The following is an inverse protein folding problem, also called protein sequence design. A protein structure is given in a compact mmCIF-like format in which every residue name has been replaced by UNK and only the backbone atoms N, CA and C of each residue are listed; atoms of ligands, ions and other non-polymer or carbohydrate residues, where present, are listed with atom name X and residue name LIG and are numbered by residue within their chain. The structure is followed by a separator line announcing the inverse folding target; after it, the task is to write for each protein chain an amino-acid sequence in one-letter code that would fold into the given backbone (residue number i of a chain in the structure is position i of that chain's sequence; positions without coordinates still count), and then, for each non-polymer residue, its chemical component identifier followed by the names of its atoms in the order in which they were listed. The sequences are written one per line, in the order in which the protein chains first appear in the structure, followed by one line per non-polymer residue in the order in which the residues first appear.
data_IF_490502402910
#
_entry.id   IF_490502402910
#
_cell.length_a   1.000
_cell.length_b   1.000
_cell.length_c   1.000
_cell.angle_alpha   90.00
_cell.angle_beta   90.00
_cell.angle_gamma   90.00
#
_symmetry.space_group_name_H-M   'P 1'
#
loop_
_entity.id
_entity.type
_entity.pdbx_description
1 polymer ?
#
# COMPACT_ATOMS: atom_id res chain seq x y z
N UNK A 1 6.78 -23.72 4.28
CA UNK A 1 5.77 -22.17 3.92
C UNK A 1 6.16 -21.48 4.55
N UNK A 2 6.26 -20.12 4.23
CA UNK A 2 6.10 -18.45 4.74
C UNK A 2 4.73 -18.95 5.67
N UNK A 3 4.76 -18.02 6.85
CA UNK A 3 3.87 -17.92 8.11
C UNK A 3 2.50 -17.45 7.41
N UNK A 4 3.27 -16.13 6.18
CA UNK A 4 2.25 -15.40 5.75
C UNK A 4 1.50 -15.94 4.26
N UNK A 5 1.86 -16.91 4.04
CA UNK A 5 1.39 -17.83 2.42
C UNK A 5 2.13 -17.32 1.59
N UNK A 6 3.02 -16.31 1.35
CA UNK A 6 3.88 -15.46 0.12
C UNK A 6 4.59 -16.37 -0.61
N UNK A 7 5.18 -17.01 0.24
CA UNK A 7 6.20 -17.55 -0.52
C UNK A 7 6.18 -19.52 -0.14
N UNK A 8 6.36 -20.47 -1.50
CA UNK A 8 6.54 -22.10 -0.87
C UNK A 8 7.47 -22.43 -1.33
N UNK A 9 8.80 -22.99 -0.69
CA UNK A 9 9.93 -23.16 -1.03
C UNK A 9 9.47 -25.04 -0.86
N UNK A 10 9.79 -25.69 -2.02
CA UNK A 10 9.32 -26.97 -2.15
C UNK A 10 10.69 -27.90 -3.17
N UNK A 11 10.64 -29.09 -2.54
CA UNK A 11 11.44 -29.67 -3.35
C UNK A 11 10.58 -30.85 -4.46
N UNK A 12 11.14 -31.03 -5.72
CA UNK A 12 10.12 -31.98 -6.85
C UNK A 12 10.98 -33.31 -7.08
N UNK A 13 9.85 -34.60 -6.42
CA UNK A 13 10.39 -35.57 -6.63
C UNK A 13 11.14 -36.08 -8.04
N UNK A 14 12.42 -36.49 -7.76
CA UNK A 14 13.36 -36.65 -9.03
C UNK A 14 13.99 -35.52 -9.27
N UNK A 15 14.15 -34.27 -8.93
CA UNK A 15 15.17 -33.18 -9.36
C UNK A 15 16.04 -32.94 -7.99
N UNK A 16 17.31 -32.21 -8.51
CA UNK A 16 17.98 -32.02 -7.02
C UNK A 16 17.74 -30.42 -7.54
N UNK A 17 17.19 -29.97 -6.31
CA UNK A 17 16.80 -28.21 -6.14
C UNK A 17 16.16 -28.15 -5.21
N UNK A 18 16.10 -26.80 -4.52
CA UNK A 18 14.89 -26.51 -4.39
C UNK A 18 14.07 -25.11 -5.08
N UNK A 19 12.55 -25.16 -5.20
CA UNK A 19 11.95 -24.60 -5.78
C UNK A 19 11.26 -23.45 -5.21
N UNK A 20 11.62 -22.65 -5.70
CA UNK A 20 10.67 -21.23 -4.78
C UNK A 20 9.58 -20.48 -5.76
N UNK A 21 8.28 -20.73 -5.16
CA UNK A 21 7.02 -20.36 -5.81
C UNK A 21 6.36 -19.20 -4.83
N UNK A 22 6.19 -18.12 -5.68
CA UNK A 22 5.39 -17.31 -5.11
C UNK A 22 3.67 -16.98 -5.85
N UNK A 23 2.72 -16.65 -4.69
CA UNK A 23 1.61 -16.76 -4.67
C UNK A 23 1.32 -15.52 -5.72
N UNK A 24 0.54 -16.00 -7.32
CA UNK A 24 0.52 -14.89 -8.26
C UNK A 24 -0.85 -13.85 -7.84
N UNK A 25 -1.66 -14.51 -6.65
CA UNK A 25 -2.95 -14.31 -6.39
C UNK A 25 -2.89 -12.98 -5.22
N UNK A 26 -1.74 -12.51 -4.94
CA UNK A 26 -1.40 -11.60 -3.96
C UNK A 26 -1.12 -10.61 -4.83
N UNK A 27 -0.85 -10.75 -5.99
CA UNK A 27 -0.81 -9.53 -7.03
C UNK A 27 -1.45 -9.15 -8.03
N UNK A 28 -2.40 -9.88 -8.74
CA UNK A 28 -3.17 -10.23 -9.55
C UNK A 28 -4.61 -10.67 -9.11
N UNK A 29 -5.64 -10.11 -9.35
CA UNK A 29 -6.64 -10.86 -9.04
C UNK A 29 -6.93 -11.98 -9.78
N UNK A 30 -7.10 -13.11 -9.35
CA UNK A 30 -6.94 -14.74 -9.66
C UNK A 30 -8.41 -15.13 -10.04
N UNK A 31 -9.71 -15.10 -10.90
CA UNK A 31 -10.95 -15.37 -11.01
C UNK A 31 -11.40 -16.91 -10.61
N UNK A 32 -12.25 -16.90 -9.70
CA UNK A 32 -12.53 -18.36 -9.56
C UNK A 32 -13.39 -18.59 -10.12
N UNK A 33 -12.69 -19.44 -11.25
CA UNK A 33 -13.23 -20.87 -11.94
C UNK A 33 -13.33 -21.79 -11.94
N UNK A 34 -13.91 -22.71 -12.41
CA UNK A 34 -13.20 -24.43 -12.32
C UNK A 34 -12.29 -24.32 -13.69
N UNK A 35 -11.21 -24.85 -12.78
CA UNK A 35 -9.99 -25.26 -14.18
C UNK A 35 -10.01 -26.50 -14.71
N UNK A 36 -9.91 -26.84 -15.99
CA UNK A 36 -10.46 -28.08 -17.06
C UNK A 36 -8.56 -28.40 -16.93
N UNK A 37 -8.70 -29.76 -17.04
CA UNK A 37 -7.02 -30.56 -16.88
C UNK A 37 -6.32 -29.90 -17.82
N UNK A 38 -7.11 -29.16 -19.24
CA UNK A 38 -6.28 -28.78 -20.04
C UNK A 38 -6.03 -27.54 -19.79
N UNK A 39 -6.07 -26.70 -19.29
CA UNK A 39 -5.88 -25.23 -18.78
C UNK A 39 -4.40 -25.32 -18.08
N UNK A 40 -4.29 -26.53 -17.53
CA UNK A 40 -2.80 -26.67 -16.79
C UNK A 40 -1.65 -26.83 -17.57
N UNK A 41 -1.15 -25.74 -18.04
CA UNK A 41 0.27 -25.40 -18.35
C UNK A 41 1.09 -26.09 -17.90
N UNK A 42 1.85 -27.00 -18.27
CA UNK A 42 3.60 -27.57 -17.70
C UNK A 42 4.58 -26.25 -17.73
N UNK A 43 4.63 -25.26 -16.99
CA UNK A 43 5.42 -24.54 -16.68
C UNK A 43 6.61 -25.02 -16.30
N UNK A 44 8.24 -24.33 -16.99
CA UNK A 44 9.44 -24.87 -17.37
C UNK A 44 10.25 -25.02 -16.27
N UNK A 45 11.05 -25.83 -15.34
CA UNK A 45 11.47 -25.73 -14.03
C UNK A 45 12.39 -24.57 -14.10
N UNK A 46 13.06 -23.41 -12.90
CA UNK A 46 13.94 -23.08 -12.81
C UNK A 46 15.20 -23.63 -12.77
N UNK A 47 16.08 -23.58 -13.59
CA UNK A 47 17.21 -24.08 -14.23
C UNK A 47 18.42 -23.74 -13.39
N UNK A 48 19.20 -24.44 -12.16
CA UNK A 48 20.24 -24.05 -11.26
C UNK A 48 21.37 -22.95 -12.18
N UNK A 49 21.53 -22.99 -13.26
CA UNK A 49 22.10 -22.06 -13.93
C UNK A 49 21.39 -21.00 -14.36
N UNK A 50 20.38 -20.54 -14.26
CA UNK A 50 19.56 -19.09 -14.54
C UNK A 50 19.25 -18.89 -16.00
N UNK A 51 20.07 -19.47 -16.81
CA UNK A 51 19.90 -19.51 -18.35
C UNK A 51 18.52 -20.17 -18.50
N UNK A 52 17.50 -19.63 -19.11
CA UNK A 52 16.19 -19.75 -19.68
C UNK A 52 14.86 -19.48 -18.20
N UNK A 53 14.93 -19.05 -17.50
CA UNK A 53 13.79 -18.13 -16.57
C UNK A 53 13.21 -17.05 -17.19
N UNK A 54 12.89 -17.31 -18.44
CA UNK A 54 11.93 -16.83 -18.99
C UNK A 54 10.57 -16.97 -18.47
N UNK A 55 9.61 -18.14 -17.76
CA UNK A 55 8.63 -18.02 -17.54
C UNK A 55 8.33 -17.25 -15.91
N UNK A 56 9.44 -16.80 -15.54
CA UNK A 56 9.00 -16.25 -14.18
C UNK A 56 8.81 -14.76 -14.28
N UNK A 57 9.18 -13.88 -15.27
CA UNK A 57 8.98 -12.80 -16.02
C UNK A 57 7.60 -12.45 -16.95
N UNK A 58 7.31 -14.01 -17.79
CA UNK A 58 6.01 -13.78 -18.79
C UNK A 58 5.01 -13.81 -17.81
N UNK A 59 4.76 -14.41 -17.29
CA UNK A 59 3.67 -14.61 -16.37
C UNK A 59 3.14 -13.25 -15.56
N UNK A 60 4.40 -12.10 -15.23
CA UNK A 60 3.93 -10.80 -14.89
C UNK A 60 3.84 -9.33 -16.32
N UNK A 61 4.21 -10.20 -17.37
CA UNK A 61 3.60 -9.30 -18.11
C UNK A 61 2.73 -9.84 -19.32
N UNK A 62 2.26 -10.69 -18.94
CA UNK A 62 0.79 -10.91 -19.59
C UNK A 62 -0.19 -10.10 -19.47
N UNK A 63 -0.42 -9.11 -20.57
CA UNK A 63 -1.23 -8.29 -20.90
C UNK A 63 -2.57 -8.48 -20.65
N UNK A 64 -3.45 -8.07 -19.78
CA UNK A 64 -5.14 -8.24 -19.86
C UNK A 64 -5.86 -8.39 -21.27
N UNK A 65 -5.59 -9.65 -21.52
CA UNK A 65 -6.12 -10.25 -22.53
C UNK A 65 -7.92 -9.64 -22.08
N UNK A 66 -8.69 -9.07 -22.65
CA UNK A 66 -9.74 -8.53 -22.18
C UNK A 66 -10.64 -9.64 -22.64
N UNK A 67 -11.03 -10.80 -21.59
CA UNK A 67 -11.91 -12.30 -21.75
C UNK A 67 -13.05 -11.65 -21.50
N UNK A 68 -13.53 -11.01 -23.19
CA UNK A 68 -15.12 -11.28 -22.71
C UNK A 68 -15.59 -12.17 -22.18
N UNK A 69 -16.91 -12.16 -21.60
CA UNK A 69 -17.42 -13.38 -21.18
C UNK A 69 -17.12 -14.06 -19.56
N UNK A 70 -16.71 -13.50 -18.35
CA UNK A 70 -16.65 -13.82 -17.01
C UNK A 70 -18.22 -14.57 -16.18
N UNK A 71 -18.89 -14.54 -17.33
CA UNK A 71 -20.21 -14.97 -16.21
C UNK A 71 -20.32 -16.49 -15.92
N UNK A 72 -19.87 -16.14 -14.89
CA UNK A 72 -19.77 -17.70 -13.45
C UNK A 72 -20.95 -17.75 -13.95
N UNK A 73 -21.22 -18.89 -14.13
CA UNK A 73 -22.99 -19.56 -14.18
C UNK A 73 -22.43 -20.65 -12.56
N UNK A 74 -22.86 -19.43 -11.79
CA UNK A 74 -22.91 -20.72 -10.55
C UNK A 74 -23.76 -21.75 -10.92
N UNK A 75 -23.68 -23.07 -9.85
CA UNK A 75 -24.35 -24.09 -10.59
C UNK A 75 -25.44 -23.91 -9.76
N UNK A 76 -26.36 -24.53 -10.10
CA UNK A 76 -27.65 -24.47 -9.23
C UNK A 76 -27.78 -25.21 -7.94
N UNK A 77 -28.06 -24.74 -7.04
CA UNK A 77 -28.79 -25.34 -5.73
C UNK A 77 -28.83 -27.11 -5.92
N UNK A 78 -29.37 -27.52 -7.24
CA UNK A 78 -30.16 -28.83 -7.44
C UNK A 78 -28.96 -30.14 -7.74
N UNK A 79 -27.57 -29.69 -7.57
CA UNK A 79 -26.74 -30.79 -7.70
C UNK A 79 -25.86 -31.08 -6.52
N UNK A 80 -26.18 -30.77 -5.05
CA UNK A 80 -25.97 -31.49 -4.03
C UNK A 80 -26.67 -32.26 -3.62
N UNK A 81 -25.85 -33.77 -3.90
CA UNK A 81 -26.75 -35.12 -3.58
C UNK A 81 -27.78 -34.85 -2.67
N UNK A 82 -28.39 -35.41 -2.02
CA UNK A 82 -29.42 -35.73 -1.10
C UNK A 82 -29.26 -36.22 0.07
N UNK A 83 -27.67 -36.84 -0.17
CA UNK A 83 -27.26 -37.36 1.23
C UNK A 83 -26.22 -36.72 1.93
N UNK A 84 -25.87 -35.84 1.23
CA UNK A 84 -24.85 -34.40 2.11
C UNK A 84 -25.89 -33.98 3.57
N UNK A 85 -25.53 -34.85 4.59
CA UNK A 85 -26.04 -34.53 5.76
C UNK A 85 -25.41 -33.42 6.67
N UNK A 86 -25.79 -31.52 6.67
CA UNK A 86 -25.03 -30.69 7.40
C UNK A 86 -25.07 -30.21 8.50
N UNK A 87 -24.53 -29.71 9.24
CA UNK A 87 -24.57 -29.64 11.10
C UNK A 87 -25.39 -28.17 11.45
N UNK A 88 -26.13 -28.19 10.31
CA UNK A 88 -26.90 -26.83 10.61
C UNK A 88 -28.06 -27.01 10.88
N UNK A 89 -29.04 -28.39 11.00
CA UNK A 89 -30.29 -28.71 11.34
C UNK A 89 -30.06 -29.22 12.65
N UNK A 90 -29.54 -28.09 13.61
CA UNK A 90 -29.79 -28.32 15.07
C UNK A 90 -30.19 -26.88 16.04
N UNK A 91 -30.84 -26.53 14.74
CA UNK A 91 -31.79 -24.89 15.99
C UNK A 91 -33.07 -24.45 15.15
N UNK A 92 -33.91 -25.30 15.01
CA UNK A 92 -35.45 -24.64 14.81
C UNK A 92 -36.23 -25.69 15.31
N UNK A 93 -36.87 -25.32 16.70
CA UNK A 93 -38.23 -25.37 17.07
C UNK A 93 -38.57 -25.16 18.24
N UNK A 94 -39.06 -23.94 18.60
CA UNK A 94 -39.90 -23.44 19.22
C UNK A 94 -40.39 -22.29 19.01
N UNK A 95 -41.48 -22.01 18.60
CA UNK A 95 -43.16 -21.18 18.65
C UNK A 95 -42.74 -19.52 18.42
N UNK A 96 -43.34 -19.11 17.21
CA UNK A 96 -44.47 -17.93 16.81
C UNK A 96 -45.14 -17.13 17.74
N UNK A 97 -45.61 -16.02 17.52
CA UNK A 97 -45.09 -14.70 16.36
C UNK A 97 -45.48 -13.16 17.39
N UNK A 98 -44.22 -12.25 16.52
CA UNK A 98 -45.19 -10.94 16.28
C UNK A 98 -43.62 -9.97 16.24
N UNK A 99 -43.81 -9.28 15.52
CA UNK A 99 -43.21 -7.26 15.58
C UNK A 99 -41.52 -6.96 15.12
N UNK A 100 -41.99 -6.43 14.28
CA UNK A 100 -41.20 -5.92 13.34
C UNK A 100 -39.75 -5.45 14.41
N UNK A 101 -38.54 -6.03 14.02
CA UNK A 101 -37.69 -5.09 14.56
C UNK A 101 -36.37 -5.38 13.65
N UNK A 102 -35.84 -4.49 13.13
CA UNK A 102 -34.30 -4.37 12.82
C UNK A 102 -33.38 -5.03 12.93
N UNK A 103 -32.31 -5.69 12.21
CA UNK A 103 -31.10 -6.19 13.01
C UNK A 103 -30.23 -6.49 11.34
N UNK A 104 -29.42 -5.36 10.68
CA UNK A 104 -28.48 -5.13 9.97
C UNK A 104 -27.48 -6.13 10.49
N UNK A 105 -26.40 -6.46 9.77
CA UNK A 105 -25.37 -7.17 9.88
C UNK A 105 -24.16 -6.67 9.54
N UNK A 106 -24.51 -5.27 10.78
CA UNK A 106 -23.50 -4.12 10.85
C UNK A 106 -22.54 -4.61 11.87
N UNK A 107 -21.81 -5.70 12.23
CA UNK A 107 -21.17 -6.31 13.12
C UNK A 107 -19.89 -5.91 12.43
N UNK A 108 -19.08 -5.74 11.30
CA UNK A 108 -17.98 -6.60 10.98
C UNK A 108 -17.12 -4.96 10.35
N UNK A 109 -17.89 -4.01 9.41
CA UNK A 109 -17.95 -2.26 9.30
C UNK A 109 -17.66 -1.33 10.13
N UNK A 110 -17.76 -1.38 11.25
CA UNK A 110 -18.09 -0.15 12.73
C UNK A 110 -16.36 -0.49 13.09
N UNK A 111 -16.02 -2.12 13.63
CA UNK A 111 -14.74 -1.86 14.35
C UNK A 111 -13.56 -1.28 12.82
N UNK A 112 -13.68 -1.65 11.99
CA UNK A 112 -12.49 -1.09 10.86
C UNK A 112 -12.83 0.64 10.52
N UNK A 113 -14.25 1.03 10.92
CA UNK A 113 -14.25 2.58 10.78
C UNK A 113 -13.98 3.33 12.06
N UNK A 114 -14.16 2.64 13.53
CA UNK A 114 -14.21 2.76 14.58
C UNK A 114 -12.01 3.20 14.55
N UNK A 115 -11.44 2.33 14.34
CA UNK A 115 -10.40 2.36 14.44
C UNK A 115 -9.73 3.10 13.40
N UNK A 116 -10.23 2.91 12.42
CA UNK A 116 -9.65 4.32 11.62
C UNK A 116 -9.69 5.88 11.89
N UNK A 117 -11.07 5.85 12.99
CA UNK A 117 -11.37 7.54 12.93
C UNK A 117 -10.61 7.80 14.38
N UNK A 118 -9.53 6.31 15.12
CA UNK A 118 -9.02 6.26 16.07
C UNK A 118 -7.68 7.07 15.56
N UNK A 119 -7.31 6.08 14.37
CA UNK A 119 -5.73 6.76 13.87
C UNK A 119 -5.78 8.30 13.31
N UNK A 120 -7.03 8.93 12.94
CA UNK A 120 -7.15 9.91 12.01
C UNK A 120 -6.90 10.96 13.79
N UNK A 121 -7.11 10.78 14.61
CA UNK A 121 -7.86 11.44 15.72
C UNK A 121 -5.61 11.62 16.57
N UNK A 122 -5.22 10.27 16.27
CA UNK A 122 -3.93 10.71 16.85
C UNK A 122 -2.60 11.06 15.91
N UNK A 123 -2.84 11.20 14.71
CA UNK A 123 -2.31 11.93 13.43
C UNK A 123 -2.65 13.16 13.69
N UNK A 124 -3.40 13.82 14.06
CA UNK A 124 -4.06 14.90 14.14
C UNK A 124 -3.76 16.01 15.03
N UNK A 125 -3.91 15.03 16.52
CA UNK A 125 -3.49 15.45 17.59
C UNK A 125 -1.96 15.48 17.69
N UNK A 126 -1.11 14.34 17.38
CA UNK A 126 0.25 14.90 17.19
C UNK A 126 1.15 15.86 16.34
N UNK A 127 0.49 16.06 15.27
CA UNK A 127 0.67 17.56 14.70
C UNK A 127 0.30 18.87 15.03
N UNK A 128 -0.72 18.88 16.12
CA UNK A 128 -1.12 20.02 16.29
C UNK A 128 -0.24 20.09 17.48
N UNK A 129 -0.07 19.20 18.68
CA UNK A 129 1.28 19.08 19.40
C UNK A 129 2.32 19.66 19.14
N UNK A 130 2.80 19.33 18.11
CA UNK A 130 3.94 19.54 16.78
C UNK A 130 3.89 20.87 16.73
N UNK A 131 2.96 21.76 16.29
CA UNK A 131 2.35 23.34 15.54
C UNK A 131 3.07 23.79 17.22
N UNK A 132 2.09 23.16 18.19
CA UNK A 132 2.57 24.27 19.18
C UNK A 132 4.16 24.13 20.27
N UNK A 133 4.65 23.37 20.01
CA UNK A 133 6.10 22.70 20.34
C UNK A 133 7.49 23.31 19.08
N UNK A 134 7.14 23.31 18.15
CA UNK A 134 7.86 24.01 16.75
C UNK A 134 8.63 23.01 16.44
N UNK A 135 8.60 21.52 17.21
CA UNK A 135 9.04 20.08 17.31
C UNK A 135 8.13 19.07 16.48
N UNK A 136 8.39 18.57 15.36
CA UNK A 136 7.69 17.85 15.17
C UNK A 136 8.13 15.82 14.78
N UNK A 137 8.82 16.00 16.15
CA UNK A 137 9.65 14.47 15.78
C UNK A 137 8.93 13.02 16.46
N UNK A 138 8.07 13.96 17.06
CA UNK A 138 6.92 12.66 18.03
C UNK A 138 5.91 12.37 16.25
N UNK A 139 5.50 13.43 15.88
CA UNK A 139 5.14 12.77 14.36
C UNK A 139 5.36 12.54 13.62
N UNK A 140 6.60 13.25 13.34
CA UNK A 140 7.87 11.72 12.03
C UNK A 140 7.79 10.41 12.74
N UNK A 141 7.85 9.88 13.76
CA UNK A 141 8.21 8.75 14.18
C UNK A 141 6.96 8.25 14.05
N UNK A 142 5.33 8.76 14.45
CA UNK A 142 4.57 8.21 14.09
C UNK A 142 3.97 7.78 12.59
N UNK A 143 4.39 8.64 12.06
CA UNK A 143 4.71 8.55 10.13
C UNK A 143 5.12 7.39 9.74
N UNK A 144 6.15 7.16 10.25
CA UNK A 144 7.19 6.23 10.23
C UNK A 144 6.60 4.84 10.76
N UNK A 145 6.26 4.25 11.74
CA UNK A 145 5.33 3.62 12.39
C UNK A 145 4.39 2.82 11.57
N UNK A 146 3.83 3.93 10.96
CA UNK A 146 2.54 3.04 9.79
C UNK A 146 3.20 2.62 8.82
N UNK A 147 2.37 1.66 7.94
CA UNK A 147 1.99 0.98 6.79
C UNK A 147 1.86 1.85 5.92
N UNK A 148 2.66 1.61 4.65
CA UNK A 148 2.50 2.31 3.42
C UNK A 148 1.51 2.41 2.89
N UNK A 149 0.60 2.06 2.72
CA UNK A 149 -0.75 2.03 2.74
C UNK A 149 -1.82 2.77 3.78
N UNK A 150 -1.73 2.62 4.99
CA UNK A 150 -1.97 3.29 6.31
C UNK A 150 -1.66 4.52 6.45
N UNK A 151 0.06 5.16 6.04
CA UNK A 151 0.49 6.36 5.90
C UNK A 151 -0.42 6.97 4.83
N UNK A 152 -0.84 6.82 3.60
CA UNK A 152 -1.51 7.33 2.17
C UNK A 152 -3.00 7.52 2.69
N UNK A 153 -3.57 6.65 3.33
CA UNK A 153 -4.77 7.23 4.11
C UNK A 153 -4.63 7.90 5.29
N UNK A 154 -3.77 8.45 5.67
CA UNK A 154 -3.40 9.84 6.74
C UNK A 154 -3.11 10.53 5.71
N UNK A 155 -2.56 10.85 5.26
CA UNK A 155 -2.18 11.72 4.32
C UNK A 155 -3.13 12.39 3.30
N UNK A 156 -4.32 11.52 2.86
CA UNK A 156 -5.94 11.75 1.97
C UNK A 156 -6.14 12.49 3.16
N UNK A 157 -6.53 12.04 4.49
CA UNK A 157 -7.20 12.39 5.67
C UNK A 157 -7.13 13.59 5.70
N UNK A 158 -5.72 14.37 5.91
CA UNK A 158 -5.10 15.52 6.24
C UNK A 158 -6.43 16.64 5.68
N UNK A 159 -6.96 17.88 6.29
CA UNK A 159 -7.68 18.94 6.22
C UNK A 159 -7.22 20.04 6.70
N UNK A 160 -8.00 21.27 6.25
CA UNK A 160 -7.67 22.28 6.40
C UNK A 160 -8.23 22.88 7.60
N UNK A 161 -8.92 21.90 8.26
CA UNK A 161 -9.76 22.23 9.43
C UNK A 161 -10.74 23.54 8.85
N UNK A 162 -11.01 23.87 10.31
CA UNK A 162 -12.56 25.10 11.07
C UNK A 162 -12.11 26.52 10.29
N UNK A 163 -10.80 25.98 9.21
CA UNK A 163 -10.36 27.85 8.98
C UNK A 163 -9.64 28.66 9.70
N UNK A 164 -9.24 28.15 11.22
CA UNK A 164 -8.33 28.84 12.04
C UNK A 164 -6.83 28.38 11.47
N UNK A 165 -5.63 29.35 11.81
CA UNK A 165 -4.57 28.84 11.18
C UNK A 165 -3.69 28.02 12.23
N UNK A 166 -4.40 28.08 13.42
CA UNK A 166 -4.10 26.62 14.38
C UNK A 166 -4.17 25.33 13.77
N UNK A 167 -5.23 25.47 13.44
CA UNK A 167 -6.23 24.15 13.08
C UNK A 167 -5.63 23.55 11.30
N UNK A 168 -4.93 24.47 10.74
CA UNK A 168 -4.45 24.07 9.08
C UNK A 168 -3.66 22.89 9.32
N UNK A 169 -4.23 21.55 9.31
CA UNK A 169 -2.87 20.20 9.47
C UNK A 169 -2.03 20.46 8.37
N UNK A 170 -2.99 20.67 6.94
CA UNK A 170 -2.02 20.45 5.77
C UNK A 170 -0.85 22.06 5.65
N UNK A 171 -1.06 22.99 6.70
CA UNK A 171 -0.17 23.86 6.91
C UNK A 171 1.37 23.13 7.71
N UNK A 172 0.81 22.65 8.90
CA UNK A 172 1.38 22.21 9.95
C UNK A 172 2.35 20.88 9.29
N UNK A 173 1.36 20.25 8.16
CA UNK A 173 2.17 19.24 7.64
C UNK A 173 3.59 20.00 6.58
N UNK A 174 2.92 20.36 6.04
CA UNK A 174 3.87 21.31 5.17
C UNK A 174 5.47 21.94 5.74
N UNK A 175 4.88 22.00 7.67
CA UNK A 175 6.38 22.77 8.29
C UNK A 175 6.99 21.73 8.85
N UNK A 176 5.90 20.81 9.25
CA UNK A 176 6.55 19.70 9.43
C UNK A 176 7.97 19.06 8.68
N UNK A 177 7.58 18.74 7.03
CA UNK A 177 8.82 18.16 6.59
C UNK A 177 9.69 19.30 6.13
N UNK A 178 9.49 20.16 6.32
CA UNK A 178 10.15 21.50 6.02
C UNK A 178 11.02 21.18 6.96
N UNK A 179 11.11 21.26 8.63
CA UNK A 179 11.43 21.39 9.63
C UNK A 179 12.78 19.93 9.74
N UNK A 180 12.25 19.20 8.65
CA UNK A 180 13.13 17.65 8.88
C UNK A 180 13.83 17.23 7.75
N UNK A 181 13.58 18.64 6.89
CA UNK A 181 14.90 18.80 5.55
C UNK A 181 15.59 19.55 6.32
N UNK A 182 15.57 20.81 7.09
CA UNK A 182 16.44 20.99 7.81
C UNK A 182 17.27 20.39 8.69
N UNK A 183 16.65 20.01 9.44
CA UNK A 183 17.26 18.41 10.12
C UNK A 183 18.28 17.96 9.45
N UNK A 184 18.24 17.72 8.07
CA UNK A 184 18.55 16.68 7.20
C UNK A 184 18.79 15.77 7.66
N UNK A 185 17.77 14.98 8.36
CA UNK A 185 17.09 13.86 8.31
C UNK A 185 16.46 13.36 7.08
N UNK A 186 15.90 11.77 6.83
CA UNK A 186 14.81 11.32 6.34
C UNK A 186 15.05 11.92 4.93
N UNK A 187 15.77 11.91 3.87
CA UNK A 187 15.58 13.07 2.79
C UNK A 187 14.42 12.22 2.07
N UNK A 188 14.78 11.22 1.66
CA UNK A 188 13.58 10.15 0.89
C UNK A 188 12.65 10.31 1.03
N UNK A 189 12.13 10.03 2.29
CA UNK A 189 10.86 10.01 3.25
C UNK A 189 10.28 10.78 3.24
N UNK A 190 10.67 12.24 3.38
CA UNK A 190 10.62 13.64 3.13
C UNK A 190 9.51 14.01 1.76
N UNK A 191 10.93 13.64 1.00
CA UNK A 191 10.70 13.91 -0.65
C UNK A 191 8.99 12.76 -1.17
N UNK A 192 9.08 11.79 -0.39
CA UNK A 192 7.98 10.40 -0.99
C UNK A 192 6.98 10.97 -0.62
N UNK A 193 7.08 11.56 0.90
CA UNK A 193 5.96 12.28 1.50
C UNK A 193 5.29 13.33 0.93
N UNK A 194 6.01 14.23 0.78
CA UNK A 194 6.14 15.47 0.06
C UNK A 194 5.15 15.18 -1.74
N UNK A 195 5.78 14.41 -2.46
CA UNK A 195 5.22 14.14 -3.53
C UNK A 195 3.83 13.17 -3.34
N UNK A 196 3.32 12.53 -2.67
CA UNK A 196 2.07 11.92 -2.50
C UNK A 196 1.06 13.21 -1.86
N UNK A 197 1.71 14.16 -1.10
CA UNK A 197 0.78 15.29 -0.43
C UNK A 197 0.64 16.05 -1.63
N UNK A 198 1.28 16.57 -2.46
CA UNK A 198 1.25 17.59 -3.15
C UNK A 198 0.11 16.69 -4.52
N UNK A 199 0.42 15.60 -4.77
CA UNK A 199 -0.22 14.45 -5.68
C UNK A 199 -2.18 14.68 -5.40
N UNK A 200 -2.27 14.72 -4.04
CA UNK A 200 -3.54 14.49 -3.44
C UNK A 200 -4.19 16.20 -3.17
N UNK A 201 -3.63 16.65 -2.81
CA UNK A 201 -4.00 18.14 -2.72
C UNK A 201 -3.64 19.42 -2.87
N UNK A 202 -3.14 19.12 -4.39
CA UNK A 202 -2.64 20.25 -5.37
C UNK A 202 -3.38 21.04 -5.11
N UNK A 203 -4.42 21.21 -5.55
CA UNK A 203 -5.66 21.93 -5.71
C UNK A 203 -6.37 22.50 -4.77
N UNK A 204 -6.59 22.50 -3.27
CA UNK A 204 -6.37 22.88 -2.17
C UNK A 204 -4.90 24.08 -1.84
N UNK A 205 -4.02 23.74 -1.96
CA UNK A 205 -3.04 24.24 -1.74
C UNK A 205 -2.46 25.26 -2.78
N UNK A 206 -3.34 25.14 -4.27
CA UNK A 206 -3.10 26.30 -4.81
C UNK A 206 -3.83 27.66 -4.75
N UNK A 207 -5.26 27.26 -4.40
CA UNK A 207 -5.88 27.87 -3.59
C UNK A 207 -5.71 28.92 -2.37
N UNK A 208 -4.81 28.64 -1.81
CA UNK A 208 -4.01 29.28 -0.36
C UNK A 208 -3.04 30.14 -0.70
N UNK A 209 -3.36 31.48 -0.33
CA UNK A 209 -1.69 31.85 0.01
C UNK A 209 -0.33 31.21 1.21
N UNK A 210 -1.00 31.03 1.80
CA UNK A 210 -0.52 30.78 3.31
C UNK A 210 0.12 29.69 3.24
N UNK A 211 -0.22 28.70 2.25
CA UNK A 211 0.19 27.39 2.06
C UNK A 211 1.41 27.42 0.42
N UNK A 212 0.91 28.14 -0.06
CA UNK A 212 1.94 28.87 -1.29
C UNK A 212 3.34 29.12 -0.61
N UNK A 213 2.81 30.01 0.53
CA UNK A 213 4.29 30.95 1.21
C UNK A 213 5.09 29.84 2.21
N UNK A 214 4.70 28.53 2.71
CA UNK A 214 4.99 27.45 3.37
C UNK A 214 6.16 26.98 2.36
N UNK A 215 5.13 26.41 1.11
CA UNK A 215 6.12 25.71 0.31
C UNK A 215 7.12 26.55 -0.20
N UNK A 216 6.86 27.72 -1.08
CA UNK A 216 7.93 28.89 -1.49
C UNK A 216 9.17 28.32 -0.01
N UNK A 217 9.03 28.37 1.29
CA UNK A 217 10.08 28.16 1.98
C UNK A 217 10.70 26.88 2.16
N UNK A 218 9.97 25.79 2.06
CA UNK A 218 10.61 24.35 1.89
C UNK A 218 10.68 23.95 0.20
N UNK A 219 10.60 24.75 -0.36
CA UNK A 219 11.14 25.13 -1.76
C UNK A 219 12.76 25.04 -1.60
N UNK A 220 13.26 26.52 -1.31
CA UNK A 220 14.39 26.92 -1.06
C UNK A 220 15.42 25.99 -0.33
N UNK A 221 14.87 25.33 0.63
CA UNK A 221 15.41 24.60 1.54
C UNK A 221 16.01 23.19 0.32
N UNK A 222 15.22 22.81 -0.04
CA UNK A 222 14.61 21.43 -1.42
C UNK A 222 16.33 21.86 -1.99
N UNK A 223 15.98 22.90 -2.61
CA UNK A 223 17.22 23.13 -3.93
C UNK A 223 18.19 23.24 -3.53
N UNK A 224 18.69 23.90 -2.32
CA UNK A 224 19.95 23.82 -1.50
C UNK A 224 19.96 22.15 -1.14
N UNK A 225 19.43 21.55 -0.59
CA UNK A 225 19.80 20.33 -0.11
C UNK A 225 19.99 19.50 -1.62
N UNK A 226 19.21 19.52 -2.45
CA UNK A 226 19.08 18.85 -3.53
C UNK A 226 20.22 18.67 -4.68
N UNK A 227 20.85 20.29 -4.62
CA UNK A 227 21.85 20.74 -5.46
C UNK A 227 23.68 20.24 -4.47
N UNK A 228 23.36 20.26 -3.17
CA UNK A 228 24.34 19.28 -2.29
C UNK A 228 24.12 17.79 -2.59
N UNK A 229 22.89 17.28 -2.32
CA UNK A 229 23.32 15.55 -2.69
C UNK A 229 23.54 15.13 -3.91
N UNK A 230 23.02 15.90 -5.46
CA UNK A 230 23.85 16.05 -6.72
C UNK A 230 25.21 16.17 -7.09
N UNK A 231 26.00 17.22 -6.63
CA UNK A 231 26.60 17.22 -6.69
C UNK A 231 27.49 15.94 -6.24
N UNK A 232 27.45 15.56 -4.90
CA UNK A 232 28.41 14.55 -4.19
C UNK A 232 27.99 13.23 -4.97
N UNK A 233 26.23 12.80 -4.98
CA UNK A 233 26.29 11.80 -6.25
C UNK A 233 27.00 11.91 -7.81
N UNK A 234 26.76 13.07 -8.26
CA UNK A 234 27.38 13.15 -9.73
C UNK A 234 28.90 12.58 -9.63
N UNK A 235 29.77 13.67 -8.78
CA UNK A 235 31.18 13.46 -8.34
C UNK A 235 31.23 11.81 -8.59
N UNK A 236 30.79 11.20 -7.11
CA UNK A 236 31.34 10.38 -7.21
C UNK A 236 31.18 9.13 -7.84
N UNK A 237 29.71 9.56 -9.20
CA UNK A 237 29.38 8.55 -10.21
C UNK A 237 30.20 8.91 -11.11
N UNK A 238 30.75 9.97 -11.57
CA UNK A 238 31.26 10.59 -12.72
C UNK A 238 33.16 9.64 -12.65
N UNK A 239 33.66 10.09 -11.12
CA UNK A 239 34.76 9.09 -10.74
C UNK A 239 35.16 7.45 -10.86
N UNK A 240 33.85 6.72 -10.31
CA UNK A 240 33.36 5.74 -10.86
C UNK A 240 33.40 4.99 -12.18
N UNK A 241 32.85 6.14 -13.16
CA UNK A 241 32.62 5.35 -13.96
C UNK A 241 33.86 5.50 -15.07
N UNK A 242 34.57 6.92 -14.69
CA UNK A 242 36.12 6.65 -15.31
C UNK A 242 36.75 5.67 -14.88
N UNK A 243 37.09 5.45 -13.67
CA UNK A 243 37.98 3.86 -12.97
C UNK A 243 37.40 2.84 -14.04
N UNK A 244 35.90 2.97 -13.96
CA UNK A 244 36.10 1.53 -14.47
C UNK A 244 36.13 1.38 -16.23
N UNK A 245 36.29 2.14 -17.18
CA UNK A 245 36.46 2.65 -18.20
C UNK A 245 37.53 3.32 -18.39
N UNK A 246 38.75 3.14 -17.74
CA UNK A 246 39.72 4.22 -17.88
C UNK A 246 40.61 4.57 -19.24
N UNK A 247 39.88 3.34 -20.96
CA UNK A 247 40.43 3.19 -21.81
C UNK A 247 39.72 3.62 -22.85
N UNK A 248 38.71 3.92 -22.67
CA UNK A 248 37.80 5.05 -24.13
C UNK A 248 38.15 6.28 -23.88
#
# INVERSE_FOLDING_TARGET
MSVTGEYLAATIQDELGVTLWTNKALFKHVPTRQISEKEIGQVALPTVSGENNEGMLEGAFEEDQDEEDDTVVAPTIEQLSSELTTLSLARKNILAPKQQAEVEDDGKSRITKVEKARFEEVLSSKLQAGAATGTYDEFIEHLKSLSPSSADLELRSLSIGDGNEGSNELLHFIRALTARLKARRDYELTQAWMTVFLKLHFDVVMESEDLLAALSEWKEYQEKECSRLDGLVGYCSGVVTFLRNPRT
#
